data_IF_756805963396
#
_entry.id   IF_756805963396
#
_cell.length_a   1.000
_cell.length_b   1.000
_cell.length_c   1.000
_cell.angle_alpha   90.00
_cell.angle_beta   90.00
_cell.angle_gamma   90.00
#
_symmetry.space_group_name_H-M   'P 1'
#
loop_
_entity.id
_entity.type
_entity.pdbx_description
1 polymer ?
#
# COMPACT_ATOMS: atom_id res chain seq x y z
N UNK A 1 -46.80 -57.94 2.91
CA UNK A 1 -45.80 -57.24 3.85
C UNK A 1 -44.65 -56.87 3.16
N UNK A 2 -44.73 -55.61 2.68
CA UNK A 2 -43.21 -54.83 2.51
C UNK A 2 -42.98 -54.02 3.05
N UNK A 3 -42.12 -53.89 3.50
CA UNK A 3 -41.38 -53.25 4.93
C UNK A 3 -40.64 -51.76 4.45
N UNK A 4 -41.23 -51.08 5.36
CA UNK A 4 -40.27 -49.73 5.74
C UNK A 4 -38.87 -49.26 5.16
N UNK A 5 -38.44 -48.48 4.88
CA UNK A 5 -37.42 -47.46 4.61
C UNK A 5 -37.72 -46.24 4.91
N UNK A 6 -37.13 -45.20 5.72
CA UNK A 6 -37.31 -43.89 5.93
C UNK A 6 -36.36 -43.43 5.23
N UNK A 7 -35.67 -42.50 4.36
CA UNK A 7 -35.25 -41.91 3.44
C UNK A 7 -35.17 -40.54 4.54
N UNK A 8 -34.98 -40.85 6.28
CA UNK A 8 -34.14 -39.48 6.83
C UNK A 8 -32.81 -39.04 7.11
N UNK A 9 -32.20 -38.31 5.95
CA UNK A 9 -30.63 -38.05 6.13
C UNK A 9 -30.60 -36.75 5.28
N UNK A 10 -31.17 -35.78 6.38
CA UNK A 10 -31.30 -34.23 5.63
C UNK A 10 -29.69 -34.35 6.48
N UNK A 11 -28.74 -34.74 5.60
CA UNK A 11 -27.57 -33.88 6.05
C UNK A 11 -27.47 -32.25 6.56
N UNK A 12 -27.52 -32.04 7.37
CA UNK A 12 -27.27 -30.40 8.11
C UNK A 12 -25.80 -30.77 7.83
N UNK A 13 -25.68 -30.26 7.08
CA UNK A 13 -23.80 -29.60 6.21
C UNK A 13 -24.06 -28.27 7.10
N UNK A 14 -24.08 -27.94 8.38
CA UNK A 14 -23.26 -26.96 8.96
C UNK A 14 -22.11 -26.73 8.08
N UNK A 15 -22.36 -25.98 7.51
CA UNK A 15 -21.07 -25.46 6.70
C UNK A 15 -20.70 -24.48 7.35
N UNK A 16 -19.43 -25.26 8.26
CA UNK A 16 -18.83 -23.94 9.00
C UNK A 16 -18.04 -23.53 8.44
N UNK A 17 -19.07 -22.12 7.72
CA UNK A 17 -18.47 -20.56 7.38
C UNK A 17 -17.98 -20.65 8.29
N UNK A 18 -16.88 -20.55 8.65
CA UNK A 18 -15.50 -20.22 9.24
C UNK A 18 -15.73 -18.65 8.42
N UNK A 19 -16.26 -17.43 8.92
CA UNK A 19 -16.09 -16.14 8.32
C UNK A 19 -14.40 -16.23 8.13
N UNK A 20 -13.85 -16.77 6.91
CA UNK A 20 -13.15 -16.61 6.05
C UNK A 20 -13.39 -15.03 5.74
N UNK A 21 -13.46 -14.13 6.48
CA UNK A 21 -12.67 -12.47 6.19
C UNK A 21 -11.16 -13.36 5.77
N UNK A 22 -10.97 -13.93 5.16
CA UNK A 22 -9.77 -13.93 4.16
C UNK A 22 -9.25 -12.93 4.38
N UNK A 23 -8.33 -12.28 4.58
CA UNK A 23 -7.42 -11.26 4.59
C UNK A 23 -7.16 -11.52 3.29
N UNK A 24 -7.80 -10.12 2.21
CA UNK A 24 -7.84 -10.75 0.87
C UNK A 24 -6.38 -10.36 0.73
N UNK A 25 -5.45 -9.75 1.15
CA UNK A 25 -3.84 -9.58 1.32
C UNK A 25 -3.37 -9.77 2.35
N UNK A 26 -2.34 -10.71 2.68
CA UNK A 26 -1.76 -11.00 3.79
C UNK A 26 0.12 -10.22 3.39
N UNK A 27 0.31 -9.57 4.66
CA UNK A 27 1.80 -9.51 4.81
C UNK A 27 2.83 -9.95 4.64
N UNK A 28 4.08 -10.19 4.29
CA UNK A 28 4.65 -11.29 4.24
C UNK A 28 5.82 -11.22 5.42
N UNK A 29 4.75 -10.94 6.77
CA UNK A 29 5.63 -10.69 8.16
C UNK A 29 3.97 -11.30 8.79
N UNK A 30 4.28 -11.71 10.10
CA UNK A 30 3.92 -12.13 11.02
C UNK A 30 2.78 -11.24 11.44
N UNK A 31 1.46 -11.74 11.52
CA UNK A 31 0.45 -10.43 11.64
C UNK A 31 -0.22 -11.49 13.32
N UNK A 32 -0.05 -10.16 13.88
CA UNK A 32 -0.40 -10.37 15.70
C UNK A 32 -1.75 -10.27 16.26
N UNK A 33 -2.92 -10.55 16.21
CA UNK A 33 -4.10 -9.99 16.86
C UNK A 33 -3.56 -9.10 18.39
N UNK A 34 -3.98 -8.26 18.52
CA UNK A 34 -4.10 -7.28 19.80
C UNK A 34 -5.60 -6.20 20.10
N UNK A 35 -6.29 -6.91 20.74
CA UNK A 35 -7.79 -6.31 20.61
C UNK A 35 -7.41 -5.11 21.82
N UNK A 36 -6.23 -5.10 22.64
CA UNK A 36 -6.05 -4.02 23.81
C UNK A 36 -5.03 -2.24 22.34
N UNK A 37 -5.09 -2.90 21.69
CA UNK A 37 -4.50 -1.57 20.25
C UNK A 37 -5.36 -1.04 19.97
N UNK A 38 -5.10 0.36 20.47
CA UNK A 38 -6.18 1.21 20.21
C UNK A 38 -6.14 2.23 18.71
N UNK A 39 -5.78 1.25 17.58
CA UNK A 39 -5.99 1.25 16.07
C UNK A 39 -6.26 0.32 15.62
N UNK A 40 -6.31 0.53 14.07
CA UNK A 40 -6.74 -0.56 13.29
C UNK A 40 -4.99 -1.88 12.90
N UNK A 41 -4.33 -1.11 13.18
CA UNK A 41 -3.09 -1.31 12.92
C UNK A 41 -1.45 -1.15 13.18
N UNK A 42 -0.55 -1.46 14.05
CA UNK A 42 0.64 -1.18 13.92
C UNK A 42 1.66 -2.08 13.89
N UNK A 43 2.62 -1.86 13.10
CA UNK A 43 3.86 -1.66 13.06
C UNK A 43 4.96 -2.13 14.56
N UNK A 44 5.29 -3.56 14.95
CA UNK A 44 6.15 -3.47 15.98
C UNK A 44 7.31 -4.69 16.04
N UNK A 45 7.99 -4.68 17.06
CA UNK A 45 8.90 -6.02 17.12
C UNK A 45 8.76 -7.28 18.35
N UNK A 46 8.28 -8.09 18.08
CA UNK A 46 8.04 -9.40 18.67
C UNK A 46 9.51 -10.01 19.42
N UNK A 47 9.72 -9.55 20.64
CA UNK A 47 10.97 -10.09 21.01
C UNK A 47 11.38 -11.94 20.87
N UNK A 48 9.78 -11.99 21.00
CA UNK A 48 9.65 -13.80 21.20
C UNK A 48 10.02 -14.58 19.83
N UNK A 49 10.02 -13.74 19.48
CA UNK A 49 9.90 -14.31 17.34
C UNK A 49 11.33 -13.57 16.80
N UNK A 50 11.34 -12.72 17.63
CA UNK A 50 12.80 -11.93 16.84
C UNK A 50 12.85 -11.49 15.73
N UNK A 51 11.71 -11.06 15.28
CA UNK A 51 11.15 -10.34 13.57
C UNK A 51 10.13 -9.24 14.56
N UNK A 52 10.43 -8.57 13.24
CA UNK A 52 9.17 -7.42 12.83
C UNK A 52 7.52 -8.22 13.12
N UNK A 53 6.78 -7.35 13.53
CA UNK A 53 4.97 -7.80 13.30
C UNK A 53 4.66 -7.23 13.06
N UNK A 54 3.26 -7.34 12.59
CA UNK A 54 2.28 -5.83 12.44
C UNK A 54 1.14 -6.52 13.29
N UNK A 55 0.72 -5.70 14.54
CA UNK A 55 -0.36 -6.10 15.58
C UNK A 55 -1.80 -5.36 14.88
N UNK A 56 -2.68 -6.22 14.98
CA UNK A 56 -3.61 -5.79 14.83
C UNK A 56 -4.98 -5.62 15.26
N UNK A 57 -6.15 -4.69 15.85
CA UNK A 57 -7.10 -4.77 16.44
C UNK A 57 -8.05 -5.94 15.94
N UNK A 58 -8.45 -7.09 16.28
CA UNK A 58 -9.62 -7.81 15.40
C UNK A 58 -11.03 -6.94 15.31
N UNK A 59 -11.52 -5.96 16.67
CA UNK A 59 -12.94 -5.74 16.77
C UNK A 59 -12.62 -4.38 15.57
N UNK A 60 -11.55 -3.60 15.58
CA UNK A 60 -12.09 -2.14 14.74
C UNK A 60 -11.59 -2.69 13.30
N UNK A 61 -10.90 -3.75 12.79
CA UNK A 61 -10.57 -4.71 11.70
C UNK A 61 -11.85 -5.23 11.39
N UNK A 62 -12.78 -5.57 11.92
CA UNK A 62 -14.01 -5.97 11.88
C UNK A 62 -15.22 -5.22 11.18
N UNK A 63 -15.11 -3.97 11.81
CA UNK A 63 -15.87 -2.71 11.95
C UNK A 63 -15.51 -1.68 10.85
N UNK A 64 -14.42 -1.80 10.45
CA UNK A 64 -13.65 -0.93 9.36
C UNK A 64 -13.90 -1.89 7.36
N UNK A 65 -13.69 -3.41 8.29
CA UNK A 65 -13.91 -4.55 7.00
C UNK A 65 -12.48 -4.63 6.37
N UNK A 66 -12.38 -5.83 6.09
CA UNK A 66 -11.57 -6.41 5.59
C UNK A 66 -10.12 -5.39 4.25
N UNK A 67 -10.61 -4.87 3.50
CA UNK A 67 -10.35 -3.90 2.23
C UNK A 67 -9.46 -2.42 3.10
N UNK A 68 -10.27 -2.13 4.18
CA UNK A 68 -9.53 -0.95 5.14
C UNK A 68 -8.45 -1.43 5.78
N UNK A 69 -8.65 -2.84 6.47
CA UNK A 69 -7.45 -3.08 7.19
C UNK A 69 -6.59 -3.73 6.34
N UNK A 70 -6.18 -4.05 5.35
CA UNK A 70 -5.42 -4.88 4.35
C UNK A 70 -4.71 -3.54 3.81
N UNK A 71 -5.39 -2.18 3.63
CA UNK A 71 -4.68 -0.49 3.22
C UNK A 71 -3.69 -0.69 4.39
N UNK A 72 -4.12 -0.69 5.29
CA UNK A 72 -3.42 -0.44 6.93
C UNK A 72 -2.67 -1.16 7.04
N UNK A 73 -2.67 -2.38 6.81
CA UNK A 73 -1.58 -3.03 7.42
C UNK A 73 -0.40 -3.29 6.13
N UNK A 74 -0.83 -2.64 4.29
CA UNK A 74 0.30 -2.65 3.61
C UNK A 74 1.02 -1.62 4.17
N UNK A 75 0.33 0.10 4.81
CA UNK A 75 1.06 0.77 4.93
C UNK A 75 1.81 0.21 6.52
N UNK A 76 1.55 -0.46 6.77
CA UNK A 76 3.02 -0.59 8.16
C UNK A 76 3.70 -1.50 7.69
N UNK A 77 3.29 -2.32 6.66
CA UNK A 77 4.56 -2.96 6.28
C UNK A 77 5.78 -2.31 5.03
N UNK A 78 4.99 -1.14 4.46
CA UNK A 78 5.73 -0.47 3.62
C UNK A 78 6.88 0.55 4.90
N UNK A 79 6.55 0.66 6.30
CA UNK A 79 7.18 1.34 6.88
C UNK A 79 8.65 0.34 7.23
N UNK A 80 7.99 -0.92 7.59
CA UNK A 80 9.08 -1.88 7.90
C UNK A 80 10.10 -2.22 6.27
N UNK A 81 9.54 -2.03 5.60
CA UNK A 81 10.38 -2.51 4.00
C UNK A 81 11.07 -1.60 3.83
N UNK A 82 10.84 -0.11 4.10
CA UNK A 82 11.27 1.36 3.69
C UNK A 82 12.31 1.64 4.37
N UNK A 83 12.68 0.27 5.88
CA UNK A 83 13.40 0.81 7.04
C UNK A 83 12.92 2.01 8.09
N UNK A 84 11.52 2.45 7.84
CA UNK A 84 11.36 3.92 8.65
C UNK A 84 11.65 3.06 10.25
N UNK A 85 11.20 2.12 10.67
CA UNK A 85 10.68 1.47 11.65
C UNK A 85 12.38 0.80 12.04
N UNK A 86 13.11 0.74 13.35
CA UNK A 86 13.51 -0.16 13.35
C UNK A 86 13.54 -0.82 15.08
N UNK A 87 13.83 -2.06 15.04
CA UNK A 87 14.06 -2.93 16.76
C UNK A 87 13.80 -1.56 17.73
N UNK A 88 14.86 -0.60 17.92
CA UNK A 88 15.35 0.25 19.24
C UNK A 88 14.56 1.17 19.24
N UNK A 89 14.17 1.67 17.88
CA UNK A 89 12.57 2.81 17.82
C UNK A 89 11.31 2.21 18.48
N UNK A 90 10.91 1.12 17.94
CA UNK A 90 9.73 0.40 18.25
C UNK A 90 9.85 -0.38 19.44
N UNK A 91 11.15 -0.70 20.28
CA UNK A 91 10.87 -0.97 21.77
C UNK A 91 10.51 0.20 22.83
N UNK A 92 10.95 1.48 22.07
CA UNK A 92 11.10 2.72 22.43
C UNK A 92 9.82 2.95 22.43
N UNK A 93 8.88 2.63 21.60
CA UNK A 93 7.61 3.46 21.70
C UNK A 93 6.59 2.04 22.19
N UNK A 94 6.93 1.35 22.43
CA UNK A 94 6.45 0.39 23.36
C UNK A 94 5.08 0.80 24.22
N UNK A 95 5.52 1.61 25.14
CA UNK A 95 4.31 2.60 25.76
C UNK A 95 3.65 3.48 25.69
N UNK A 96 3.82 3.88 23.38
CA UNK A 96 2.57 4.93 23.16
C UNK A 96 3.37 4.48 21.69
N UNK A 97 2.81 5.86 20.86
CA UNK A 97 2.80 5.44 19.61
C UNK A 97 3.80 6.07 19.15
N UNK A 98 4.41 5.11 18.31
CA UNK A 98 5.88 5.57 17.36
C UNK A 98 5.77 7.04 16.09
N UNK A 99 6.02 8.58 16.76
CA UNK A 99 6.07 9.38 15.96
C UNK A 99 6.86 9.43 15.02
N UNK A 100 6.30 9.03 13.71
CA UNK A 100 6.87 9.38 12.13
C UNK A 100 7.10 10.27 11.52
N UNK A 101 8.06 10.79 10.33
CA UNK A 101 8.33 12.21 10.45
C UNK A 101 6.96 12.04 8.86
N UNK A 102 6.02 12.81 8.41
CA UNK A 102 5.19 13.28 7.76
C UNK A 102 5.82 12.37 6.20
N UNK A 103 7.54 12.60 5.87
CA UNK A 103 7.94 12.00 4.44
C UNK A 103 7.75 10.30 4.86
N UNK A 104 7.82 9.83 5.77
CA UNK A 104 7.48 8.28 6.22
C UNK A 104 6.15 7.75 5.54
N UNK A 105 5.65 8.96 6.28
CA UNK A 105 4.15 8.26 6.50
C UNK A 105 3.52 8.71 4.62
N UNK A 106 3.85 9.45 4.29
CA UNK A 106 3.69 9.41 2.67
C UNK A 106 3.84 8.24 1.95
N UNK A 107 5.13 8.14 2.07
CA UNK A 107 5.88 7.07 1.76
C UNK A 107 5.18 5.76 1.79
N UNK A 108 4.78 5.33 2.93
CA UNK A 108 4.42 4.08 3.50
C UNK A 108 2.48 4.11 2.69
N UNK A 109 2.11 5.62 2.95
CA UNK A 109 0.23 5.45 2.09
C UNK A 109 1.08 5.15 0.62
N UNK A 110 2.25 5.66 -0.08
CA UNK A 110 2.69 4.93 -1.30
C UNK A 110 2.45 4.21 -1.66
N UNK A 111 3.02 3.36 -0.53
CA UNK A 111 3.65 1.97 -0.97
C UNK A 111 2.27 0.93 -0.46
N UNK A 112 1.77 1.18 0.13
CA UNK A 112 -0.12 0.98 0.26
C UNK A 112 -0.88 1.42 -1.23
N UNK A 113 -1.04 2.17 -2.08
CA UNK A 113 -0.97 2.39 -3.05
C UNK A 113 -0.64 1.76 -4.14
N UNK A 114 0.74 1.79 -4.24
CA UNK A 114 1.61 1.03 -5.06
C UNK A 114 0.85 -0.73 -5.24
N UNK A 115 0.98 -1.53 -4.05
CA UNK A 115 0.50 -2.42 -3.59
C UNK A 115 -0.97 -3.13 -4.43
N UNK A 116 -1.53 -1.90 -3.86
CA UNK A 116 -3.01 -2.44 -4.38
C UNK A 116 -3.72 -1.95 -5.71
N UNK A 117 -3.13 -1.03 -5.96
CA UNK A 117 -3.31 -0.77 -7.88
C UNK A 117 -3.13 -1.65 -8.83
N UNK A 118 -2.14 -2.36 -8.93
CA UNK A 118 -1.68 -3.34 -9.42
C UNK A 118 -2.52 -4.69 -8.84
N UNK A 119 -3.32 -4.66 -7.85
CA UNK A 119 -3.43 -5.86 -7.56
C UNK A 119 -5.45 -6.06 -7.56
N UNK A 120 -5.87 -4.81 -6.82
CA UNK A 120 -7.29 -4.87 -6.78
C UNK A 120 -7.45 -3.08 -6.49
N UNK A 121 -8.57 -2.30 -7.52
CA UNK A 121 -8.06 -1.32 -6.88
C UNK A 121 -9.86 -0.78 -5.97
N UNK A 122 -10.18 -1.87 -5.69
CA UNK A 122 -10.99 -1.99 -4.92
C UNK A 122 -10.79 -1.82 -3.48
N UNK A 123 -9.66 -1.98 -2.62
CA UNK A 123 -8.87 -1.57 -1.61
C UNK A 123 -9.11 -0.39 -1.40
N UNK A 124 -7.95 0.65 -2.65
CA UNK A 124 -7.95 1.95 -2.27
C UNK A 124 -9.33 2.58 -2.36
N UNK A 125 -10.55 2.25 -2.95
CA UNK A 125 -11.90 2.94 -3.06
C UNK A 125 -12.44 2.69 -1.76
N UNK A 126 -12.41 1.63 -1.21
CA UNK A 126 -12.66 1.23 0.09
C UNK A 126 -12.07 2.03 1.26
N UNK A 127 -10.86 2.47 0.86
CA UNK A 127 -10.36 3.17 1.83
C UNK A 127 -10.67 4.96 1.69
N UNK A 128 -10.71 5.17 0.44
CA UNK A 128 -11.34 6.59 0.28
C UNK A 128 -12.13 6.64 0.97
N UNK A 129 -13.58 5.75 0.23
CA UNK A 129 -14.88 6.16 1.10
C UNK A 129 -14.66 5.97 3.18
N UNK A 130 -13.62 5.12 3.64
CA UNK A 130 -13.88 5.23 4.67
C UNK A 130 -13.39 6.72 5.07
N UNK A 131 -11.95 6.90 5.04
CA UNK A 131 -11.51 8.16 5.13
C UNK A 131 -12.43 9.51 5.24
N UNK A 132 -13.58 9.47 4.13
CA UNK A 132 -14.29 10.37 3.66
C UNK A 132 -15.34 9.96 4.68
N UNK A 133 -15.60 9.15 5.40
CA UNK A 133 -16.59 8.68 6.24
C UNK A 133 -16.75 8.97 7.53
N UNK A 134 -15.53 9.20 8.07
CA UNK A 134 -14.89 9.14 9.48
C UNK A 134 -14.84 10.69 9.93
N UNK A 135 -14.82 11.15 8.93
CA UNK A 135 -14.76 12.94 8.97
C UNK A 135 -13.16 13.30 9.69
N UNK A 136 -13.21 14.13 10.50
CA UNK A 136 -12.10 15.06 11.29
C UNK A 136 -11.46 13.84 12.41
N UNK A 137 -13.05 13.37 12.26
CA UNK A 137 -12.42 12.55 14.13
C UNK A 137 -11.15 10.85 13.66
N UNK A 138 -10.89 11.00 13.06
CA UNK A 138 -10.08 10.17 12.93
C UNK A 138 -8.30 10.57 13.46
N UNK A 139 -8.47 10.93 14.31
CA UNK A 139 -6.69 11.41 14.79
C UNK A 139 -5.90 10.44 14.84
N UNK A 140 -5.51 9.69 13.87
CA UNK A 140 -5.12 8.21 14.13
C UNK A 140 -3.62 8.25 13.79
N UNK A 141 -3.43 9.37 12.33
CA UNK A 141 -1.99 9.08 11.99
C UNK A 141 -1.63 10.67 12.40
N UNK A 142 -0.13 10.39 11.76
CA UNK A 142 0.76 11.47 11.87
C UNK A 142 0.40 12.43 10.51
N UNK A 143 -0.40 12.19 9.14
CA UNK A 143 -0.94 12.71 8.34
C UNK A 143 -2.70 13.24 8.10
N UNK A 144 -2.88 14.63 8.30
CA UNK A 144 -4.41 14.68 8.27
C UNK A 144 -5.12 14.12 7.11
N UNK A 145 -6.18 13.66 7.86
CA UNK A 145 -7.48 13.12 6.93
C UNK A 145 -7.58 13.52 5.20
N UNK A 146 -7.72 14.60 5.30
CA UNK A 146 -8.01 15.74 3.84
C UNK A 146 -6.92 15.57 2.74
N UNK A 147 -5.46 15.83 3.80
CA UNK A 147 -4.88 15.49 3.22
C UNK A 147 -3.91 14.15 2.69
N UNK A 148 -4.92 12.94 3.31
CA UNK A 148 -4.20 11.64 2.84
C UNK A 148 -5.53 11.01 1.82
N UNK A 149 -6.56 11.31 2.42
CA UNK A 149 -7.21 11.16 0.86
C UNK A 149 -6.50 11.99 -0.21
N UNK A 150 -6.33 13.23 -0.62
CA UNK A 150 -5.60 14.21 -1.67
C UNK A 150 -3.80 13.42 -2.05
N UNK A 151 -3.58 12.68 -1.10
CA UNK A 151 -2.58 12.19 -1.58
C UNK A 151 -2.96 10.76 -2.33
N UNK A 152 -3.54 9.75 -1.89
CA UNK A 152 -3.99 8.67 -2.39
C UNK A 152 -4.46 8.86 -4.11
N UNK A 153 -5.77 9.87 -3.77
CA UNK A 153 -5.96 10.23 -5.20
C UNK A 153 -4.58 10.53 -6.32
N UNK A 154 -4.15 11.48 -5.79
CA UNK A 154 -2.71 11.57 -6.71
C UNK A 154 -2.26 10.62 -6.96
N UNK A 155 -1.46 9.73 -5.90
CA UNK A 155 -1.09 8.75 -6.46
C UNK A 155 -1.80 7.55 -7.59
N UNK A 156 -3.02 7.64 -7.01
CA UNK A 156 -3.72 6.72 -8.03
C UNK A 156 -4.20 7.38 -9.46
N UNK A 157 -3.82 8.20 -9.41
CA UNK A 157 -4.00 9.12 -10.52
C UNK A 157 -2.93 9.00 -11.38
N UNK A 158 -1.64 9.31 -10.91
CA UNK A 158 -0.64 8.92 -11.21
C UNK A 158 -0.29 7.58 -11.78
N UNK A 159 -0.72 6.54 -11.20
CA UNK A 159 0.17 5.37 -10.88
C UNK A 159 -1.48 4.60 -12.94
N UNK A 160 -2.24 5.57 -12.78
CA UNK A 160 -3.43 5.16 -14.06
C UNK A 160 -2.69 5.67 -15.22
N UNK A 161 -1.88 6.79 -15.01
CA UNK A 161 -0.90 6.97 -16.65
C UNK A 161 0.03 5.64 -16.92
N UNK A 162 -0.21 5.27 -18.19
CA UNK A 162 0.88 3.82 -18.15
C UNK A 162 1.86 4.56 -18.48
N UNK A 163 2.96 3.40 -17.86
CA UNK A 163 3.98 3.68 -18.48
C UNK A 163 4.46 4.32 -19.82
N UNK A 164 4.71 5.60 -19.54
CA UNK A 164 5.00 6.01 -21.33
C UNK A 164 6.02 5.00 -21.50
N UNK A 165 6.16 4.21 -22.63
CA UNK A 165 6.67 3.85 -23.64
C UNK A 165 7.74 4.60 -24.00
N UNK A 166 8.94 4.49 -23.29
CA UNK A 166 9.79 5.32 -23.56
C UNK A 166 9.99 5.53 -25.36
N UNK A 167 9.78 6.44 -25.77
CA UNK A 167 9.24 6.87 -27.27
C UNK A 167 10.87 6.97 -27.57
N UNK A 168 11.75 5.67 -28.00
CA UNK A 168 13.17 6.03 -28.53
C UNK A 168 12.96 6.80 -29.58
N UNK A 169 13.17 8.19 -29.43
CA UNK A 169 12.82 9.26 -30.11
C UNK A 169 14.43 9.27 -31.04
N UNK A 170 15.10 9.34 -32.28
CA UNK A 170 16.07 9.41 -32.74
C UNK A 170 16.72 10.71 -32.09
N UNK A 171 17.87 11.00 -31.33
CA UNK A 171 18.25 12.11 -30.79
C UNK A 171 19.59 11.79 -31.35
N UNK A 172 19.72 13.91 -32.29
CA UNK A 172 20.52 13.80 -32.90
C UNK A 172 21.64 14.40 -31.84
N UNK A 173 22.50 13.84 -31.53
CA UNK A 173 24.13 14.49 -30.55
C UNK A 173 24.65 15.51 -30.88
N UNK A 174 24.76 16.75 -30.31
CA UNK A 174 25.77 18.02 -30.79
C UNK A 174 27.28 17.42 -30.21
N UNK A 175 27.05 16.68 -30.05
CA UNK A 175 28.55 16.17 -29.77
C UNK A 175 29.54 15.28 -30.47
N UNK A 176 28.43 14.41 -31.57
CA UNK A 176 29.58 13.73 -32.37
C UNK A 176 29.14 13.82 -33.88
N UNK A 177 28.41 14.86 -33.86
CA UNK A 177 27.63 15.67 -35.91
C UNK A 177 27.40 14.12 -37.02
N UNK A 178 27.63 13.20 -36.64
CA UNK A 178 27.64 11.92 -37.28
C UNK A 178 26.74 10.10 -36.87
N UNK A 179 26.51 10.47 -35.56
CA UNK A 179 26.09 9.54 -34.22
C UNK A 179 24.91 9.57 -34.57
N UNK A 180 23.67 8.84 -35.34
CA UNK A 180 22.14 8.89 -34.83
C UNK A 180 22.81 7.68 -33.75
N UNK A 181 22.53 7.98 -32.23
CA UNK A 181 22.54 7.23 -31.08
C UNK A 181 21.11 6.74 -30.48
N UNK A 182 20.29 5.94 -30.39
CA UNK A 182 19.29 5.96 -29.76
C UNK A 182 19.46 6.08 -28.19
N UNK A 183 18.65 7.80 -28.01
CA UNK A 183 18.94 7.75 -26.49
C UNK A 183 17.27 8.00 -26.12
N UNK A 184 17.25 7.67 -24.23
CA UNK A 184 16.11 7.22 -23.72
C UNK A 184 15.62 8.39 -23.12
N UNK A 185 14.73 8.97 -23.66
CA UNK A 185 13.73 9.96 -22.97
C UNK A 185 12.59 8.92 -22.00
N UNK A 186 13.25 9.67 -21.04
CA UNK A 186 12.21 9.32 -20.03
C UNK A 186 11.74 10.94 -19.42
N UNK A 187 10.45 11.22 -19.37
CA UNK A 187 10.09 12.68 -18.60
C UNK A 187 10.04 12.63 -17.46
N UNK A 188 10.51 11.57 -16.51
CA UNK A 188 10.77 11.52 -14.98
C UNK A 188 11.79 11.19 -14.63
N UNK A 189 12.96 12.01 -14.76
CA UNK A 189 13.90 11.87 -13.87
C UNK A 189 13.70 11.76 -12.61
N UNK A 190 13.90 10.89 -12.14
CA UNK A 190 13.72 10.43 -10.28
C UNK A 190 15.25 10.10 -9.89
N UNK A 191 16.03 11.23 -9.75
CA UNK A 191 17.29 10.89 -9.19
C UNK A 191 18.16 11.98 -10.00
N UNK A 192 18.48 12.99 -9.70
CA UNK A 192 20.12 13.68 -9.53
C UNK A 192 21.16 13.87 -10.11
N UNK A 193 21.38 12.63 -11.21
CA UNK A 193 22.43 12.66 -12.20
C UNK A 193 21.89 13.68 -13.66
N UNK A 194 21.72 15.03 -13.42
CA UNK A 194 21.78 15.56 -14.61
C UNK A 194 23.27 16.15 -15.34
N UNK A 195 23.44 14.61 -15.93
CA UNK A 195 24.28 14.70 -17.30
C UNK A 195 23.48 15.30 -18.36
N UNK A 196 23.38 16.54 -18.49
CA UNK A 196 22.44 17.68 -18.99
C UNK A 196 22.93 17.15 -20.75
N UNK A 197 22.16 16.28 -20.85
CA UNK A 197 22.57 16.32 -22.27
C UNK A 197 22.34 17.43 -23.11
N UNK A 198 23.62 17.69 -23.81
CA UNK A 198 23.03 18.81 -24.45
C UNK A 198 22.19 18.86 -25.84
N UNK A 199 20.98 18.27 -26.14
CA UNK A 199 20.18 18.72 -27.06
C UNK A 199 20.56 19.77 -28.18
N UNK A 200 20.92 19.72 -29.77
CA UNK A 200 20.09 20.74 -30.13
C UNK A 200 18.22 20.09 -30.56
N UNK A 201 18.20 21.28 -30.16
CA UNK A 201 16.61 21.06 -30.48
C UNK A 201 15.65 20.69 -31.29
N UNK A 202 14.82 19.43 -31.34
CA UNK A 202 14.44 19.00 -32.85
C UNK A 202 13.88 19.28 -33.85
N UNK A 203 14.10 18.88 -34.70
CA UNK A 203 13.30 20.26 -35.72
C UNK A 203 12.31 20.72 -36.18
N UNK A 204 11.10 19.78 -35.20
CA UNK A 204 10.12 19.73 -35.29
C UNK A 204 9.51 20.13 -34.22
N UNK A 205 10.54 20.75 -33.04
CA UNK A 205 9.70 21.52 -31.61
C UNK A 205 9.64 20.39 -30.63
N UNK A 206 10.12 20.61 -29.27
CA UNK A 206 9.86 19.64 -28.35
C UNK A 206 8.43 20.02 -27.88
N UNK A 207 6.97 19.48 -28.13
CA UNK A 207 5.81 19.48 -27.36
C UNK A 207 5.86 18.19 -26.49
#
# INVERSE_FOLDING_TARGET
MKKFIPFLFFIALCALASPAYSQVWEAPIPLLPNSALKDIVKANYNDSLQSYVIEYNPVMALEVGPFVTAFFQAHEYGHIYRAHVNKKRLNKASKGMLQLTREFEIAADAFACETFFSVDRSYLFATLHYLESEGEHGKLTSVPTPERIHLINLIMQRLSIPPQVAQKKDCVHKMHEQDIIPCDHSPYHAGGHTTTCMHKAHLDGCN
#
